data_IF_003377392062
#
_entry.id   IF_003377392062
#
_cell.length_a   1.000
_cell.length_b   1.000
_cell.length_c   1.000
_cell.angle_alpha   90.00
_cell.angle_beta   90.00
_cell.angle_gamma   90.00
#
_symmetry.space_group_name_H-M   'P 1'
#
loop_
_entity.id
_entity.type
_entity.pdbx_description
1 polymer ?
#
# COMPACT_ATOMS: atom_id res chain seq x y z
N UNK A 1 13.67 -0.92 -6.82
CA UNK A 1 13.39 -1.59 -5.60
C UNK A 1 14.44 -1.10 -4.18
N UNK A 2 14.49 -0.43 -3.62
CA UNK A 2 15.00 -0.11 -2.57
C UNK A 2 16.01 -0.36 -1.83
N UNK A 3 17.15 -0.38 -1.64
CA UNK A 3 18.48 -1.17 -0.29
C UNK A 3 17.09 0.18 0.79
N UNK A 4 17.21 -0.70 1.92
CA UNK A 4 16.57 -0.42 3.13
C UNK A 4 17.80 0.60 3.93
N UNK A 5 17.36 1.74 4.84
CA UNK A 5 17.71 1.89 6.50
C UNK A 5 16.62 2.13 7.29
N UNK A 6 16.97 1.90 8.53
CA UNK A 6 15.30 1.75 9.59
C UNK A 6 15.04 2.37 9.65
N UNK A 7 13.43 1.99 9.88
CA UNK A 7 12.30 2.63 10.14
C UNK A 7 12.33 2.65 11.82
N UNK A 8 12.31 3.26 12.31
CA UNK A 8 12.34 3.63 14.27
C UNK A 8 11.19 3.79 14.83
N UNK A 9 10.47 3.46 15.73
CA UNK A 9 9.23 3.69 16.11
C UNK A 9 9.65 3.99 17.58
N UNK A 10 9.23 5.27 17.95
CA UNK A 10 9.93 5.66 19.80
C UNK A 10 8.59 6.06 20.33
N UNK A 11 7.93 5.67 20.86
CA UNK A 11 7.35 6.20 21.99
C UNK A 11 8.16 7.43 22.88
N UNK A 12 7.22 8.68 22.91
CA UNK A 12 7.72 9.70 24.46
C UNK A 12 7.15 10.52 24.52
N UNK A 13 7.98 10.39 25.78
CA UNK A 13 7.06 10.96 27.36
C UNK A 13 7.44 12.08 26.93
N UNK A 14 6.33 13.43 27.40
CA UNK A 14 6.79 14.85 27.24
C UNK A 14 7.29 15.43 28.59
N UNK A 15 8.19 15.97 28.81
CA UNK A 15 8.51 16.40 29.85
C UNK A 15 8.74 18.11 29.51
N UNK A 16 8.39 19.01 30.17
CA UNK A 16 8.66 20.76 30.18
C UNK A 16 9.97 20.91 30.83
N UNK A 17 10.38 22.32 30.25
CA UNK A 17 11.12 23.67 30.27
C UNK A 17 12.84 23.14 30.11
N UNK A 18 13.39 24.41 29.35
CA UNK A 18 14.86 24.78 29.13
C UNK A 18 15.97 24.21 28.99
N UNK A 19 16.19 25.30 28.77
CA UNK A 19 18.22 25.29 27.72
C UNK A 19 19.39 24.58 28.56
N UNK A 20 20.49 24.51 27.50
CA UNK A 20 20.96 23.33 27.76
C UNK A 20 22.32 22.91 28.41
N UNK A 21 22.78 21.58 28.60
CA UNK A 21 24.22 21.21 29.43
C UNK A 21 24.00 19.65 29.17
N UNK A 22 25.33 19.42 29.33
CA UNK A 22 25.73 18.14 28.95
C UNK A 22 25.49 16.31 29.66
N UNK A 23 25.52 15.57 29.45
CA UNK A 23 25.48 14.49 29.46
C UNK A 23 24.36 13.41 30.62
N UNK A 24 23.45 13.07 30.37
CA UNK A 24 23.50 11.74 31.28
C UNK A 24 21.92 11.27 30.42
N UNK A 25 21.78 10.01 30.44
CA UNK A 25 20.51 8.61 30.07
C UNK A 25 19.43 9.17 31.26
N UNK A 26 18.34 9.46 30.44
CA UNK A 26 17.20 8.50 30.76
C UNK A 26 16.06 9.43 29.76
N UNK A 27 15.52 8.70 29.13
CA UNK A 27 14.66 9.01 28.20
C UNK A 27 14.03 7.32 27.71
N UNK A 28 12.53 6.80 28.49
CA UNK A 28 12.44 5.39 28.32
C UNK A 28 11.65 5.43 26.93
N UNK A 29 12.66 5.44 26.03
CA UNK A 29 12.40 5.31 24.72
C UNK A 29 11.94 3.49 24.41
N UNK A 30 11.12 2.88 24.46
CA UNK A 30 11.03 1.58 24.11
C UNK A 30 10.34 1.54 22.49
N UNK A 31 11.25 1.17 21.99
CA UNK A 31 11.19 0.52 20.55
C UNK A 31 10.12 -0.21 20.26
N UNK A 32 9.49 -0.15 19.20
CA UNK A 32 8.64 -1.28 19.14
C UNK A 32 9.45 -1.98 17.59
N UNK A 33 9.50 -3.53 17.48
CA UNK A 33 9.92 -3.81 16.60
C UNK A 33 9.24 -3.90 15.37
N UNK A 34 9.65 -3.53 13.93
CA UNK A 34 9.53 -3.57 12.94
C UNK A 34 9.95 -4.41 12.10
N UNK A 35 9.29 -5.08 10.94
CA UNK A 35 9.91 -5.68 10.16
C UNK A 35 10.67 -4.36 8.62
N UNK A 36 11.71 -4.94 8.54
CA UNK A 36 12.18 -3.73 7.23
C UNK A 36 11.68 -3.70 6.25
N UNK A 37 11.18 -5.22 6.30
CA UNK A 37 10.79 -5.53 4.72
C UNK A 37 9.07 -5.17 4.82
N UNK A 38 8.65 -3.94 5.56
CA UNK A 38 6.97 -3.79 5.85
C UNK A 38 6.90 -2.16 5.35
N UNK A 39 6.79 -2.31 4.38
CA UNK A 39 6.61 -0.58 4.00
C UNK A 39 5.61 -0.35 2.65
N UNK A 40 5.06 0.87 3.03
CA UNK A 40 3.92 1.50 1.83
C UNK A 40 5.01 2.67 0.81
N UNK A 41 4.85 1.13 -0.69
CA UNK A 41 5.64 1.94 -1.82
C UNK A 41 5.31 3.55 -2.02
N UNK A 42 5.89 4.48 -2.61
CA UNK A 42 5.24 6.03 -2.31
C UNK A 42 4.72 6.76 -1.52
N UNK A 43 5.48 5.82 -0.31
CA UNK A 43 5.18 7.40 0.87
C UNK A 43 5.68 8.02 1.27
N UNK A 44 5.87 9.12 1.99
CA UNK A 44 6.45 10.63 2.29
C UNK A 44 7.62 9.71 3.18
N UNK A 45 8.53 10.46 3.56
CA UNK A 45 9.82 10.36 4.24
C UNK A 45 9.68 11.71 5.31
N UNK A 46 10.06 11.06 6.48
CA UNK A 46 9.82 12.01 7.45
C UNK A 46 9.76 11.47 8.68
N UNK A 47 10.06 12.15 9.79
CA UNK A 47 9.63 11.94 11.17
C UNK A 47 8.42 13.09 11.84
N UNK A 48 7.35 12.33 12.41
CA UNK A 48 6.28 12.69 12.69
C UNK A 48 5.75 12.60 14.60
N UNK A 49 5.46 13.03 15.31
CA UNK A 49 5.28 12.77 16.52
C UNK A 49 3.63 13.19 17.12
N UNK A 50 2.97 12.56 17.66
CA UNK A 50 1.23 13.06 18.18
C UNK A 50 0.92 12.32 18.86
N UNK A 51 -0.67 12.34 18.81
CA UNK A 51 -1.64 11.33 19.63
C UNK A 51 -1.91 10.65 18.43
N UNK A 52 -2.43 9.61 18.71
CA UNK A 52 -3.04 8.26 17.66
C UNK A 52 -4.72 8.45 17.58
N UNK A 53 -5.34 8.68 16.22
CA UNK A 53 -6.52 8.27 16.31
C UNK A 53 -7.01 7.31 15.46
N UNK A 54 -7.82 6.33 16.24
CA UNK A 54 -8.55 4.75 15.97
C UNK A 54 -9.63 5.67 14.49
N UNK A 55 -9.49 5.25 13.39
CA UNK A 55 -10.55 5.95 12.27
C UNK A 55 -11.11 4.58 11.18
N UNK A 56 -11.00 3.61 11.96
CA UNK A 56 -11.85 2.25 11.85
C UNK A 56 -11.27 2.03 10.57
N UNK A 57 -12.20 1.90 8.98
CA UNK A 57 -11.44 1.47 7.65
C UNK A 57 -10.97 2.72 7.23
N UNK A 58 -10.73 3.94 7.30
CA UNK A 58 -10.39 5.42 7.02
C UNK A 58 -10.99 5.82 5.66
N UNK A 59 -12.51 5.10 5.59
CA UNK A 59 -13.31 5.59 5.04
C UNK A 59 -13.73 7.25 4.86
N UNK A 60 -14.36 8.16 4.11
CA UNK A 60 -15.09 9.06 4.13
C UNK A 60 -16.03 9.50 5.02
N UNK A 61 -17.22 8.39 5.70
CA UNK A 61 -17.94 7.94 6.24
C UNK A 61 -17.34 7.96 7.91
N UNK A 62 -15.85 7.64 7.95
CA UNK A 62 -15.60 7.28 9.07
C UNK A 62 -14.77 8.81 9.85
N UNK A 63 -14.45 9.45 8.43
CA UNK A 63 -14.24 10.96 9.48
C UNK A 63 -14.93 11.93 9.40
N UNK A 64 -15.66 11.44 8.56
CA UNK A 64 -17.34 12.24 8.66
C UNK A 64 -17.82 12.13 10.51
N UNK A 65 -18.08 10.77 10.73
CA UNK A 65 -18.68 10.35 12.16
C UNK A 65 -17.47 10.28 13.24
N UNK A 66 -16.04 10.92 12.82
CA UNK A 66 -14.92 11.16 14.05
C UNK A 66 -14.94 12.93 14.19
N UNK A 67 -15.60 13.63 13.56
CA UNK A 67 -15.98 14.96 13.94
C UNK A 67 -17.36 15.53 14.23
N UNK A 68 -18.09 14.42 13.73
CA UNK A 68 -19.51 14.31 14.52
C UNK A 68 -19.71 14.30 16.15
N UNK A 69 -18.69 13.31 16.52
CA UNK A 69 -18.23 13.17 18.06
C UNK A 69 -16.99 13.92 18.46
N UNK A 70 -16.66 15.09 17.97
CA UNK A 70 -15.46 15.69 18.35
C UNK A 70 -14.28 15.18 18.23
N UNK A 71 -13.43 13.98 17.49
CA UNK A 71 -12.62 13.73 17.01
C UNK A 71 -11.52 13.88 16.02
N UNK A 72 -10.86 15.01 16.28
CA UNK A 72 -10.33 15.29 14.97
C UNK A 72 -8.97 14.40 15.23
N UNK A 73 -8.54 14.10 13.28
CA UNK A 73 -7.80 13.80 12.80
C UNK A 73 -6.18 14.75 12.64
N UNK A 74 -7.04 15.78 12.66
CA UNK A 74 -5.74 16.99 12.71
C UNK A 74 -4.34 17.00 13.52
N UNK A 75 -3.28 16.91 12.97
CA UNK A 75 -1.77 16.58 13.89
C UNK A 75 -1.99 15.21 14.61
N UNK A 76 -2.56 14.30 14.38
CA UNK A 76 -2.22 12.82 14.97
C UNK A 76 -1.82 12.08 14.01
N UNK A 77 -1.47 10.98 14.60
CA UNK A 77 -1.63 9.61 13.88
C UNK A 77 -2.86 8.65 13.49
N UNK A 78 -3.22 8.82 12.30
CA UNK A 78 -3.99 7.78 11.93
C UNK A 78 -3.73 6.70 11.98
N UNK A 79 -4.85 5.88 12.75
CA UNK A 79 -4.31 4.62 12.45
C UNK A 79 -6.24 4.20 11.97
N UNK A 80 -5.57 3.08 10.70
CA UNK A 80 -6.75 2.68 10.02
C UNK A 80 -6.61 0.91 9.86
N UNK A 81 -7.64 -0.22 9.77
CA UNK A 81 -8.07 -1.30 8.87
C UNK A 81 -7.51 -1.12 7.91
N UNK A 82 -6.99 -2.45 7.30
CA UNK A 82 -6.96 -3.19 6.09
C UNK A 82 -8.38 -3.32 5.71
N UNK A 83 -8.95 -3.18 4.91
CA UNK A 83 -9.92 -3.95 3.89
C UNK A 83 -11.04 -2.69 4.09
N UNK A 84 -11.78 -2.91 3.67
CA UNK A 84 -13.21 -1.62 4.30
C UNK A 84 -13.49 -1.03 2.49
N UNK A 85 -13.55 -1.38 1.42
CA UNK A 85 -13.62 -0.87 0.52
C UNK A 85 -13.11 0.22 -0.34
N UNK A 86 -11.73 0.37 0.55
CA UNK A 86 -10.43 2.07 0.32
C UNK A 86 -9.11 1.18 0.07
N UNK A 87 -8.77 1.65 -0.73
CA UNK A 87 -7.20 1.05 -0.69
C UNK A 87 -6.45 2.20 0.10
N UNK A 88 -4.69 1.36 0.05
CA UNK A 88 -3.95 2.34 0.84
C UNK A 88 -4.10 3.24 0.51
N UNK A 89 -4.05 3.80 -0.84
CA UNK A 89 -3.91 5.14 -1.22
C UNK A 89 -4.89 6.07 -0.79
N UNK A 90 -6.19 6.01 -1.27
CA UNK A 90 -7.52 6.19 -0.52
C UNK A 90 -7.55 6.68 1.17
N UNK A 91 -6.92 5.32 1.91
CA UNK A 91 -6.88 6.00 2.98
C UNK A 91 -6.01 6.77 3.41
N UNK A 92 -4.60 6.92 2.90
CA UNK A 92 -3.56 7.42 3.81
C UNK A 92 -4.02 9.08 2.93
N UNK A 93 -4.32 9.64 1.86
CA UNK A 93 -5.17 10.47 1.00
C UNK A 93 -6.09 11.27 1.97
N UNK A 94 -6.76 10.28 2.18
CA UNK A 94 -7.97 10.69 3.63
C UNK A 94 -7.57 11.28 4.86
N UNK A 95 -6.65 10.43 5.29
CA UNK A 95 -6.00 10.83 6.78
C UNK A 95 -5.40 12.39 6.44
N UNK A 96 -4.57 12.38 5.70
CA UNK A 96 -3.97 13.82 4.53
C UNK A 96 -5.00 14.47 5.02
N UNK A 97 -5.98 14.48 4.11
CA UNK A 97 -6.88 15.43 3.76
C UNK A 97 -7.89 16.05 4.90
N UNK A 98 -7.96 14.97 6.35
CA UNK A 98 -7.94 15.38 7.18
C UNK A 98 -7.46 16.16 8.53
N UNK A 99 -6.06 16.55 8.10
CA UNK A 99 -5.04 16.92 8.66
C UNK A 99 -3.99 16.11 9.28
N UNK A 100 -4.05 14.68 8.90
CA UNK A 100 -3.55 14.09 9.64
C UNK A 100 -1.83 13.91 9.33
N UNK A 101 -1.14 13.56 10.35
CA UNK A 101 0.18 13.80 10.24
C UNK A 101 1.19 12.81 9.78
N UNK A 102 0.21 11.26 9.54
CA UNK A 102 1.08 9.88 9.36
C UNK A 102 -0.23 9.00 9.34
N UNK A 103 -0.26 7.88 8.59
CA UNK A 103 -0.98 6.59 8.71
C UNK A 103 -0.17 5.60 8.86
N UNK A 104 -1.22 5.07 9.76
CA UNK A 104 -0.18 3.41 10.18
C UNK A 104 -1.70 2.22 9.45
N UNK A 105 -1.53 1.47 8.98
CA UNK A 105 -2.60 0.45 8.35
C UNK A 105 -2.01 -0.80 9.07
N UNK A 106 -3.32 -1.70 9.69
CA UNK A 106 -3.05 -2.97 10.20
C UNK A 106 -3.85 -4.09 9.93
N UNK A 107 -3.77 -5.30 9.72
CA UNK A 107 -5.12 -6.18 9.43
C UNK A 107 -5.23 -6.45 10.96
N UNK A 108 -6.38 -5.95 10.96
CA UNK A 108 -7.51 -6.78 12.05
C UNK A 108 -7.82 -8.36 12.18
N UNK A 109 -8.01 -8.69 13.49
CA UNK A 109 -8.30 -10.19 12.97
C UNK A 109 -9.69 -10.60 12.84
N UNK A 110 -10.40 -9.22 12.94
CA UNK A 110 -11.54 -9.44 12.73
C UNK A 110 -12.03 -9.70 11.30
N UNK A 111 -11.17 -8.79 9.80
CA UNK A 111 -11.12 -9.14 8.44
C UNK A 111 -10.28 -10.28 7.93
N UNK A 112 -8.93 -10.27 8.23
CA UNK A 112 -8.22 -11.14 7.88
C UNK A 112 -7.72 -11.72 9.47
N UNK A 113 -8.72 -13.11 9.36
CA UNK A 113 -8.47 -14.00 10.47
C UNK A 113 -6.64 -14.69 10.70
N UNK A 114 -6.31 -14.58 12.03
CA UNK A 114 -4.88 -14.59 12.47
C UNK A 114 -4.48 -16.16 13.53
N UNK A 115 -4.54 -16.96 12.06
CA UNK A 115 -4.46 -18.43 12.78
C UNK A 115 -3.70 -19.50 11.53
N UNK A 116 -2.26 -19.35 11.79
CA UNK A 116 -1.87 -20.19 10.81
C UNK A 116 -2.16 -21.53 10.28
N UNK A 117 -2.73 -22.14 11.64
CA UNK A 117 -2.88 -23.65 11.21
C UNK A 117 -3.88 -24.06 10.17
N UNK A 118 -4.78 -22.38 10.14
CA UNK A 118 -6.50 -22.05 9.43
C UNK A 118 -6.37 -21.58 8.38
N UNK A 119 -4.75 -21.19 7.34
CA UNK A 119 -4.52 -20.11 6.76
C UNK A 119 -5.05 -18.72 7.43
N UNK A 120 -4.96 -18.19 7.84
CA UNK A 120 -4.97 -17.37 8.61
C UNK A 120 -3.53 -16.57 8.36
N UNK A 121 -3.01 -15.36 8.37
CA UNK A 121 -2.41 -13.98 8.46
C UNK A 121 -1.46 -14.31 9.77
N UNK A 122 -0.16 -14.14 9.76
CA UNK A 122 0.68 -14.22 11.05
C UNK A 122 0.33 -13.06 11.85
N UNK A 123 -0.05 -13.12 13.37
CA UNK A 123 -0.21 -11.40 13.48
C UNK A 123 1.04 -11.05 13.41
N UNK A 124 2.77 -11.41 13.32
CA UNK A 124 3.55 -10.70 13.34
C UNK A 124 4.06 -10.81 11.90
N UNK A 125 3.02 -10.26 10.81
CA UNK A 125 3.30 -10.37 9.55
C UNK A 125 2.07 -8.83 9.35
N UNK A 126 2.89 -7.86 8.64
CA UNK A 126 2.08 -6.67 8.40
C UNK A 126 1.58 -7.07 6.22
N UNK A 127 0.47 -6.09 6.10
CA UNK A 127 0.62 -5.95 4.70
C UNK A 127 0.75 -4.83 4.09
N UNK A 128 1.33 -5.23 3.24
CA UNK A 128 2.09 -4.31 2.51
C UNK A 128 1.90 -3.67 0.96
N UNK A 129 1.26 -2.27 0.75
CA UNK A 129 0.33 -2.39 -0.55
C UNK A 129 0.88 -0.54 -0.73
N UNK A 130 0.99 -0.09 -1.93
CA UNK A 130 1.69 1.18 -2.39
C UNK A 130 0.46 2.28 -1.90
N UNK A 131 0.83 3.32 -1.67
CA UNK A 131 -0.13 5.01 -1.32
C UNK A 131 -0.31 5.63 -2.15
N UNK A 132 0.13 5.43 -3.29
CA UNK A 132 0.13 6.23 -4.56
C UNK A 132 -1.48 6.01 -5.38
N UNK A 133 -2.06 7.82 -5.47
CA UNK A 133 -3.46 7.48 -5.53
C UNK A 133 -3.44 7.65 -6.92
N UNK A 134 -2.84 6.94 -7.58
CA UNK A 134 -3.11 6.66 -9.43
C UNK A 134 -2.52 5.70 -9.80
N UNK A 135 -2.15 5.32 -11.39
CA UNK A 135 -1.75 4.24 -11.90
C UNK A 135 -0.73 4.83 -12.41
N UNK A 136 0.47 4.29 -12.93
CA UNK A 136 1.49 4.38 -13.51
C UNK A 136 2.62 4.74 -12.79
N UNK A 137 3.45 4.84 -13.55
CA UNK A 137 4.73 5.63 -13.22
C UNK A 137 4.42 6.98 -12.39
N UNK A 138 4.75 7.22 -10.94
CA UNK A 138 4.08 8.95 -10.24
C UNK A 138 4.84 9.69 -10.72
N UNK A 139 5.93 9.60 -11.43
CA UNK A 139 6.87 10.57 -12.02
C UNK A 139 6.55 10.88 -13.57
N UNK A 140 5.73 10.25 -14.60
CA UNK A 140 5.55 10.47 -15.55
C UNK A 140 3.90 10.42 -15.89
N UNK A 141 3.35 11.02 -15.52
CA UNK A 141 1.91 11.05 -15.46
C UNK A 141 1.06 11.34 -16.79
N UNK A 142 0.79 10.51 -17.47
CA UNK A 142 -0.06 10.51 -18.92
C UNK A 142 1.11 10.35 -20.21
N UNK A 143 2.63 10.32 -19.69
CA UNK A 143 3.23 10.28 -20.72
C UNK A 143 4.62 8.83 -20.25
N UNK A 144 5.00 8.39 -21.08
CA UNK A 144 5.65 6.97 -20.92
C UNK A 144 7.23 7.51 -20.43
N UNK A 145 7.52 6.51 -19.85
CA UNK A 145 9.29 6.97 -18.86
C UNK A 145 10.33 6.61 -20.14
N UNK A 146 10.26 6.35 -20.84
CA UNK A 146 11.33 5.84 -21.92
C UNK A 146 12.34 7.36 -22.50
N UNK A 147 12.27 8.72 -22.21
CA UNK A 147 12.26 9.78 -22.79
C UNK A 147 12.51 11.19 -21.91
N UNK A 148 12.79 10.63 -20.76
CA UNK A 148 13.22 11.46 -19.70
C UNK A 148 14.21 12.84 -19.69
N UNK A 149 14.73 13.32 -21.34
CA UNK A 149 15.46 14.15 -21.39
C UNK A 149 13.98 14.75 -22.76
N UNK A 150 12.88 14.81 -22.92
CA UNK A 150 12.15 14.92 -23.46
C UNK A 150 10.45 15.59 -22.18
N UNK A 151 10.41 14.60 -21.81
CA UNK A 151 9.98 15.06 -20.46
C UNK A 151 10.43 14.67 -19.07
N UNK A 152 10.84 15.94 -18.47
CA UNK A 152 11.43 16.32 -17.11
C UNK A 152 10.19 14.91 -16.33
N UNK A 153 10.65 14.23 -14.77
CA UNK A 153 10.07 13.56 -13.67
C UNK A 153 9.07 14.58 -13.25
N UNK A 154 8.08 14.81 -13.61
CA UNK A 154 6.91 15.75 -12.50
C UNK A 154 6.08 14.80 -11.69
N UNK A 155 6.28 15.05 -10.35
CA UNK A 155 5.61 14.44 -9.09
C UNK A 155 4.00 14.30 -9.54
N UNK A 156 3.66 13.25 -9.47
CA UNK A 156 1.59 12.86 -9.72
C UNK A 156 1.30 14.00 -8.24
N UNK A 157 0.34 14.41 -8.66
CA UNK A 157 -0.09 14.60 -7.74
C UNK A 157 -1.16 13.71 -6.51
N UNK A 158 -0.98 12.28 -6.96
CA UNK A 158 -1.48 11.32 -5.71
C UNK A 158 -0.44 10.89 -5.18
N UNK A 159 0.94 11.49 -4.87
CA UNK A 159 1.72 11.17 -4.18
C UNK A 159 1.49 11.68 -2.73
N UNK A 160 1.58 11.28 -1.92
CA UNK A 160 1.07 11.61 -0.47
C UNK A 160 2.19 12.53 -0.10
N UNK A 161 1.91 13.26 0.95
CA UNK A 161 2.61 14.21 1.67
C UNK A 161 2.86 13.92 3.08
N UNK A 162 2.34 12.98 3.36
CA UNK A 162 2.54 12.30 4.59
C UNK A 162 3.17 11.03 4.94
N UNK A 163 3.64 10.58 6.16
CA UNK A 163 4.40 9.35 6.15
C UNK A 163 3.45 8.35 6.00
N UNK A 164 3.63 6.92 5.36
CA UNK A 164 2.44 5.51 5.94
C UNK A 164 3.68 4.56 6.53
N UNK A 165 2.91 3.48 7.11
CA UNK A 165 3.45 2.40 7.75
C UNK A 165 2.87 1.23 8.06
N UNK A 166 2.38 0.47 7.06
CA UNK A 166 1.61 -1.04 7.20
C UNK A 166 2.47 -1.12 8.73
N UNK A 167 1.86 -1.75 9.94
CA UNK A 167 2.03 -2.20 11.12
C UNK A 167 1.55 -3.70 11.29
N UNK A 168 2.00 -4.81 11.59
CA UNK A 168 1.38 -5.61 12.29
C UNK A 168 0.47 -5.64 13.45
N UNK A 169 -0.98 -7.25 13.39
CA UNK A 169 -1.95 -6.86 14.22
C UNK A 169 -1.20 -6.84 15.44
N UNK A 170 0.09 -7.41 15.96
CA UNK A 170 0.96 -7.42 17.44
C UNK A 170 0.93 -6.13 18.07
N UNK A 171 1.60 -4.82 16.70
CA UNK A 171 2.11 -3.77 16.73
C UNK A 171 1.19 -2.58 17.13
N UNK A 172 -0.44 -3.18 16.52
CA UNK A 172 -1.61 -1.91 16.41
C UNK A 172 -2.18 -2.80 17.80
N UNK A 173 -2.40 -3.97 18.46
CA UNK A 173 -2.69 -4.40 19.46
C UNK A 173 -1.78 -3.53 20.73
N UNK A 174 -0.79 -3.85 20.70
CA UNK A 174 -0.10 -2.85 21.77
C UNK A 174 -0.03 -1.26 21.84
N UNK A 175 -0.31 -0.99 20.18
CA UNK A 175 -0.62 0.16 20.43
C UNK A 175 -1.90 0.85 20.92
N UNK A 176 -3.07 0.66 20.46
CA UNK A 176 -4.45 0.74 21.12
C UNK A 176 -4.77 0.30 21.95
N UNK A 177 -3.99 -0.59 22.47
CA UNK A 177 -4.91 -1.27 24.17
C UNK A 177 -4.42 0.37 24.95
N UNK A 178 -3.33 0.92 24.76
CA UNK A 178 -2.97 2.28 25.58
C UNK A 178 -3.83 3.38 25.75
N UNK A 179 -4.23 2.81 24.71
CA UNK A 179 -5.06 4.59 24.26
C UNK A 179 -6.44 4.95 24.98
N UNK A 180 -6.72 6.31 25.19
CA UNK A 180 -7.82 6.67 25.95
C UNK A 180 -8.31 7.53 25.02
N UNK A 181 -9.49 8.18 25.38
CA UNK A 181 -10.62 8.65 24.38
C UNK A 181 -12.36 8.35 24.56
N UNK A 182 -12.49 8.67 24.15
CA UNK A 182 -14.11 8.34 23.58
C UNK A 182 -14.32 7.18 23.31
N UNK A 183 -15.35 6.42 24.00
CA UNK A 183 -15.77 4.78 22.96
C UNK A 183 -16.38 5.13 21.84
N UNK A 184 -15.36 3.96 20.85
CA UNK A 184 -15.89 3.77 19.77
C UNK A 184 -17.54 3.39 19.85
N UNK A 185 -17.84 2.94 18.35
CA UNK A 185 -19.41 2.40 18.13
C UNK A 185 -19.01 1.06 18.28
N UNK A 186 -20.24 0.25 18.42
CA UNK A 186 -19.95 -1.53 18.48
C UNK A 186 -19.62 -1.87 17.17
N UNK A 187 -19.97 -1.36 15.67
CA UNK A 187 -19.35 -1.78 14.19
C UNK A 187 -18.10 -1.43 14.18
N UNK A 188 -17.72 -0.91 15.18
CA UNK A 188 -16.26 -0.40 14.60
C UNK A 188 -14.71 -1.32 15.40
N UNK A 189 -15.80 -2.42 16.33
CA UNK A 189 -15.02 -3.14 17.26
C UNK A 189 -14.01 -4.07 16.40
N UNK A 190 -12.91 -4.04 16.40
CA UNK A 190 -12.19 -4.97 15.74
C UNK A 190 -11.93 -6.40 16.77
N UNK A 191 -10.80 -7.48 16.54
CA UNK A 191 -10.55 -8.87 16.68
C UNK A 191 -9.39 -8.31 17.64
N UNK A 192 -8.36 -7.40 17.65
CA UNK A 192 -6.75 -7.02 18.42
C UNK A 192 -7.52 -7.80 19.83
N UNK A 193 -6.72 -8.76 20.79
CA UNK A 193 -6.21 -9.01 21.71
C UNK A 193 -6.37 -8.21 22.65
N UNK A 194 -6.78 -7.39 23.86
CA UNK A 194 -6.67 -6.66 25.31
C UNK A 194 -7.24 -5.50 24.77
N UNK A 195 -7.17 -5.27 23.80
CA UNK A 195 -8.16 -3.83 22.95
C UNK A 195 -9.09 -3.44 23.18
N UNK A 196 -9.38 -2.14 24.28
CA UNK A 196 -10.99 -1.51 24.31
C UNK A 196 -11.11 -0.46 23.11
N UNK A 197 -12.20 -0.58 22.36
CA UNK A 197 -12.10 0.02 21.60
C UNK A 197 -12.79 1.55 21.58
N UNK A 198 -11.50 2.45 21.75
CA UNK A 198 -11.19 3.61 22.01
C UNK A 198 -11.00 4.35 20.74
N UNK A 199 -11.48 5.75 20.58
CA UNK A 199 -10.92 6.58 19.69
C UNK A 199 -9.76 7.44 19.54
N UNK A 200 -9.08 7.79 20.83
CA UNK A 200 -8.05 8.44 21.02
C UNK A 200 -8.26 10.04 20.91
N UNK A 201 -7.23 11.30 21.46
CA UNK A 201 -6.01 11.04 20.41
C UNK A 201 -5.01 10.29 21.49
N UNK A 202 -5.32 10.55 23.24
CA UNK A 202 -4.32 10.72 23.95
C UNK A 202 -4.31 8.99 24.49
N UNK A 203 -2.53 9.02 25.40
CA UNK A 203 -2.62 7.78 26.54
C UNK A 203 -2.54 8.28 27.42
N UNK A 204 -2.87 6.93 28.00
CA UNK A 204 -3.27 7.19 30.01
C UNK A 204 -1.97 7.71 30.88
N UNK A 205 -0.90 8.13 29.93
CA UNK A 205 0.40 8.99 31.12
C UNK A 205 0.69 9.93 29.81
N UNK A 206 0.01 10.90 28.71
CA UNK A 206 0.30 11.94 27.92
C UNK A 206 1.39 11.40 26.86
N UNK A 207 1.70 10.36 26.62
CA UNK A 207 2.91 9.54 25.80
C UNK A 207 2.30 10.03 24.19
N UNK A 208 3.37 10.09 23.46
CA UNK A 208 3.02 10.11 22.18
C UNK A 208 3.91 9.28 21.37
N UNK A 209 3.31 9.05 20.42
CA UNK A 209 4.42 7.99 19.50
C UNK A 209 4.76 8.81 18.58
N UNK A 210 6.51 8.24 18.17
CA UNK A 210 6.94 8.56 16.64
C UNK A 210 6.93 7.57 15.93
N UNK A 211 6.56 8.19 14.61
CA UNK A 211 6.51 7.93 13.48
C UNK A 211 7.72 8.36 12.88
N UNK A 212 8.79 7.32 11.76
CA UNK A 212 9.55 7.47 11.26
C UNK A 212 9.81 6.97 10.26
N UNK A 213 10.29 7.40 8.92
CA UNK A 213 9.78 7.22 7.40
C UNK A 213 10.87 7.20 6.79
N UNK A 214 12.12 6.73 6.02
CA UNK A 214 13.49 7.22 5.54
C UNK A 214 13.36 5.95 4.46
N UNK A 215 12.31 5.59 3.68
CA UNK A 215 12.09 5.09 2.02
C UNK A 215 13.16 5.55 1.07
N UNK A 216 13.72 5.21 0.33
CA UNK A 216 14.19 5.85 -0.88
C UNK A 216 13.62 5.54 -1.97
N UNK A 217 13.65 6.53 -2.72
CA UNK A 217 12.89 6.72 -4.01
C UNK A 217 14.10 6.24 -5.20
N UNK A 218 13.96 5.19 -5.79
CA UNK A 218 15.09 4.84 -6.70
C UNK A 218 14.08 4.39 -8.28
N UNK A 219 14.70 4.82 -9.64
CA UNK A 219 14.08 4.82 -10.50
C UNK A 219 14.92 3.29 -10.89
N UNK A 220 14.40 2.31 -11.83
CA UNK A 220 14.41 1.26 -11.79
C UNK A 220 14.01 0.74 -13.20
N UNK A 221 14.31 0.02 -13.82
CA UNK A 221 14.49 -0.80 -15.45
C UNK A 221 13.15 -1.89 -14.85
N UNK A 222 11.93 -1.53 -15.58
CA UNK A 222 10.73 -2.34 -15.76
C UNK A 222 11.22 -3.29 -17.09
N UNK A 223 10.52 -4.73 -16.83
CA UNK A 223 10.73 -5.75 -18.03
C UNK A 223 9.04 -6.43 -18.16
N UNK A 224 8.17 -5.88 -18.90
CA UNK A 224 6.94 -6.27 -19.91
C UNK A 224 7.62 -7.31 -20.74
N UNK A 225 7.32 -8.28 -20.73
CA UNK A 225 7.36 -9.50 -21.55
C UNK A 225 6.25 -9.97 -22.51
N UNK A 226 6.23 -9.68 -23.78
CA UNK A 226 5.19 -9.61 -25.01
C UNK A 226 5.62 -11.21 -25.77
N UNK A 227 4.44 -11.21 -25.93
CA UNK A 227 4.16 -12.86 -27.14
C UNK A 227 2.74 -12.88 -28.03
N UNK A 228 3.18 -12.37 -29.23
CA UNK A 228 1.98 -13.03 -30.06
C UNK A 228 1.84 -13.90 -30.86
N UNK A 229 0.08 -14.10 -31.08
CA UNK A 229 0.16 -15.18 -32.07
C UNK A 229 -0.98 -14.56 -32.85
N UNK A 230 0.08 -14.64 -34.40
CA UNK A 230 -0.88 -13.94 -35.54
C UNK A 230 -2.35 -14.41 -36.01
N UNK A 231 -3.25 -13.48 -36.01
CA UNK A 231 -4.42 -13.87 -36.34
C UNK A 231 -4.63 -14.49 -38.61
N UNK A 232 -5.37 -15.10 -38.76
CA UNK A 232 -5.52 -15.11 -40.21
C UNK A 232 -6.11 -14.40 -40.93
N UNK A 233 -7.17 -13.79 -40.46
CA UNK A 233 -8.33 -12.98 -41.21
C UNK A 233 -8.19 -11.24 -40.77
N UNK A 234 -7.88 -11.30 -39.18
CA UNK A 234 -7.76 -9.64 -38.78
C UNK A 234 -6.54 -9.45 -37.48
N UNK A 235 -5.62 -9.76 -38.30
CA UNK A 235 -4.10 -9.54 -38.18
C UNK A 235 -3.70 -8.44 -37.04
N UNK A 236 -3.94 -7.10 -37.11
CA UNK A 236 -4.38 -6.20 -36.98
C UNK A 236 -5.08 -5.97 -35.15
N UNK A 237 -6.20 -7.00 -35.43
CA UNK A 237 -7.22 -6.62 -34.36
C UNK A 237 -6.18 -7.71 -32.44
N UNK A 238 -6.15 -7.00 -32.15
CA UNK A 238 -5.70 -8.08 -30.78
C UNK A 238 -6.77 -7.96 -29.54
N UNK A 239 -6.67 -9.45 -29.31
CA UNK A 239 -7.05 -9.95 -27.82
C UNK A 239 -6.09 -9.97 -26.86
N UNK A 240 -6.23 -9.62 -26.15
CA UNK A 240 -4.67 -9.13 -25.13
C UNK A 240 -4.95 -9.85 -24.12
N UNK A 241 -4.48 -10.93 -23.15
CA UNK A 241 -4.42 -11.69 -22.29
C UNK A 241 -3.17 -11.25 -21.26
N UNK A 242 -3.32 -10.39 -20.18
CA UNK A 242 -2.56 -9.88 -19.49
C UNK A 242 -2.21 -10.81 -18.27
N UNK A 243 -0.94 -10.72 -17.52
CA UNK A 243 -1.19 -11.40 -15.90
C UNK A 243 0.15 -10.40 -15.21
N UNK A 244 0.27 -9.98 -14.05
CA UNK A 244 0.78 -9.41 -12.99
C UNK A 244 1.93 -10.46 -12.77
N UNK A 245 3.77 -9.87 -12.96
CA UNK A 245 4.56 -10.88 -12.59
C UNK A 245 5.13 -10.18 -11.04
N UNK A 246 4.90 -9.53 -10.86
CA UNK A 246 5.80 -9.37 -9.99
C UNK A 246 5.04 -9.36 -8.43
N UNK A 247 5.65 -9.05 -7.46
CA UNK A 247 5.12 -9.05 -5.52
C UNK A 247 6.13 -8.95 -4.99
N UNK A 248 5.41 -7.58 -3.48
CA UNK A 248 6.30 -7.11 -2.86
C UNK A 248 6.76 -8.78 -2.05
N UNK A 249 6.00 -9.72 -1.85
CA UNK A 249 5.97 -10.73 -0.87
C UNK A 249 6.41 -12.02 -1.56
N UNK A 250 5.72 -13.17 -0.97
CA UNK A 250 6.39 -14.69 -2.38
C UNK A 250 5.38 -14.44 -3.11
N UNK A 251 4.06 -13.65 -3.28
CA UNK A 251 3.56 -13.88 -4.44
C UNK A 251 2.28 -14.91 -5.17
N UNK A 252 2.67 -15.86 -4.30
CA UNK A 252 2.17 -17.08 -4.84
C UNK A 252 0.30 -17.22 -5.25
N UNK A 253 -0.25 -16.25 -4.65
CA UNK A 253 -1.71 -15.92 -5.32
C UNK A 253 -1.49 -14.56 -5.82
N UNK A 254 -0.61 -13.29 -5.23
CA UNK A 254 -1.36 -11.93 -6.01
C UNK A 254 -0.72 -12.37 -7.63
N UNK A 255 0.40 -12.83 -7.91
CA UNK A 255 0.88 -12.82 -8.89
C UNK A 255 1.34 -13.83 -9.77
N UNK A 256 1.75 -15.08 -9.14
CA UNK A 256 1.84 -16.32 -9.31
C UNK A 256 0.92 -17.13 -9.94
N UNK A 257 -0.36 -17.24 -9.04
CA UNK A 257 -1.55 -17.92 -10.37
C UNK A 257 -2.09 -17.79 -11.28
N UNK A 258 -1.77 -15.92 -11.49
CA UNK A 258 -2.37 -15.03 -12.72
C UNK A 258 -1.22 -15.77 -13.58
N UNK A 259 0.33 -15.62 -13.56
CA UNK A 259 1.30 -16.06 -14.70
C UNK A 259 1.08 -17.25 -14.46
N UNK A 260 0.43 -18.41 -13.81
CA UNK A 260 0.78 -19.90 -14.23
C UNK A 260 -0.60 -20.03 -15.23
N UNK A 261 -1.98 -19.43 -14.77
CA UNK A 261 -2.51 -19.29 -16.20
C UNK A 261 -2.50 -18.85 -17.29
N UNK A 262 -1.95 -17.53 -17.29
CA UNK A 262 -1.30 -17.06 -18.38
C UNK A 262 -0.12 -17.85 -19.11
N UNK A 263 0.76 -18.69 -18.65
CA UNK A 263 1.77 -19.71 -19.29
C UNK A 263 1.00 -20.56 -19.42
N UNK A 264 0.25 -21.48 -18.97
CA UNK A 264 -0.80 -22.46 -19.74
C UNK A 264 -1.30 -22.70 -20.83
N UNK A 265 -2.20 -20.82 -20.94
CA UNK A 265 -2.91 -20.34 -21.74
C UNK A 265 -2.06 -20.50 -23.23
N UNK A 266 -0.77 -19.72 -23.33
CA UNK A 266 0.07 -19.64 -24.47
C UNK A 266 0.61 -20.62 -24.42
N UNK A 267 1.04 -21.91 -23.64
CA UNK A 267 1.00 -23.22 -24.33
C UNK A 267 0.48 -23.84 -24.93
N UNK A 268 -1.11 -24.15 -24.36
CA UNK A 268 -1.99 -24.28 -25.23
C UNK A 268 -2.69 -24.21 -26.93
N UNK A 269 -2.62 -22.29 -26.51
CA UNK A 269 -2.84 -21.58 -27.81
C UNK A 269 -1.62 -22.05 -29.03
N UNK A 270 -0.45 -22.08 -28.40
CA UNK A 270 0.62 -22.44 -29.05
C UNK A 270 0.63 -23.99 -29.61
N UNK A 271 0.06 -24.87 -28.80
CA UNK A 271 -0.13 -26.23 -29.14
C UNK A 271 -1.31 -26.35 -30.40
N UNK A 272 -2.24 -25.41 -29.78
CA UNK A 272 -3.49 -25.54 -31.01
C UNK A 272 -3.04 -25.55 -32.27
N UNK A 273 -2.08 -24.32 -32.28
CA UNK A 273 -1.51 -23.47 -33.45
C UNK A 273 -0.61 -24.19 -34.55
N UNK A 274 0.25 -25.11 -33.68
CA UNK A 274 0.73 -26.16 -34.47
C UNK A 274 -0.25 -27.40 -35.08
N UNK A 275 -1.20 -27.69 -34.84
CA UNK A 275 -2.20 -28.57 -34.47
C UNK A 275 -3.35 -28.43 -36.10
N UNK A 276 -2.81 -26.86 -36.55
CA UNK A 276 -3.84 -26.32 -37.76
C UNK A 276 -4.77 -25.57 -37.02
N UNK A 277 -4.59 -25.52 -35.32
CA UNK A 277 -5.80 -23.78 -35.20
C UNK A 277 -5.61 -23.03 -35.68
N UNK A 278 -6.43 -21.91 -35.99
CA UNK A 278 -5.80 -20.36 -36.37
C UNK A 278 -6.72 -19.68 -36.06
N UNK A 279 -6.71 -18.57 -35.22
CA UNK A 279 -7.03 -17.49 -34.68
C UNK A 279 -7.26 -16.78 -35.41
N UNK A 280 -8.87 -15.74 -35.51
CA UNK A 280 -9.10 -15.25 -36.43
C UNK A 280 -8.53 -13.91 -36.03
N UNK A 281 -8.17 -13.36 -34.89
CA UNK A 281 -8.12 -12.46 -34.40
C UNK A 281 -6.19 -12.37 -33.37
N UNK A 282 -5.35 -11.88 -33.89
CA UNK A 282 -4.38 -12.01 -33.00
C UNK A 282 -4.67 -11.69 -31.32
N UNK A 283 -3.73 -13.05 -31.28
CA UNK A 283 -3.61 -13.25 -29.44
C UNK A 283 -2.01 -12.29 -29.15
N UNK A 284 -2.66 -11.30 -28.15
CA UNK A 284 -1.23 -10.42 -27.44
C UNK A 284 -0.97 -11.40 -25.61
N UNK A 285 -0.15 -12.01 -25.50
CA UNK A 285 -0.33 -12.48 -24.25
C UNK A 285 0.99 -11.89 -23.64
N UNK A 286 1.07 -11.05 -22.25
CA UNK A 286 1.77 -9.72 -21.66
C UNK A 286 1.88 -10.09 -20.09
N UNK A 287 2.93 -10.73 -19.88
CA UNK A 287 3.32 -10.32 -18.11
C UNK A 287 4.71 -8.84 -17.80
N UNK A 288 3.12 -8.24 -17.16
CA UNK A 288 3.26 -7.13 -16.62
C UNK A 288 4.47 -7.05 -15.34
N UNK A 289 5.43 -6.02 -15.56
CA UNK A 289 6.14 -5.94 -14.27
C UNK A 289 5.71 -4.67 -13.47
N UNK A 290 5.93 -4.69 -12.13
CA UNK A 290 5.87 -3.42 -11.58
C UNK A 290 4.03 -3.15 -11.09
N UNK A 291 2.95 -4.05 -11.02
CA UNK A 291 1.73 -4.64 -10.55
C UNK A 291 1.55 -3.82 -9.10
N UNK A 292 2.46 -4.41 -7.97
CA UNK A 292 2.04 -3.63 -6.82
C UNK A 292 2.48 -2.61 -6.52
N UNK A 293 3.37 -1.73 -7.34
CA UNK A 293 3.62 -0.20 -7.44
C UNK A 293 2.54 0.45 -8.39
N UNK A 294 1.26 0.05 -8.38
CA UNK A 294 0.13 0.83 -9.09
C UNK A 294 0.04 0.76 -10.46
N UNK A 295 0.43 -0.50 -10.74
CA UNK A 295 0.04 -1.10 -12.20
C UNK A 295 1.16 -0.83 -13.08
N UNK A 296 2.24 -0.36 -12.55
CA UNK A 296 3.10 0.80 -13.75
C UNK A 296 3.58 0.04 -14.82
N UNK A 297 4.19 -0.82 -14.96
CA UNK A 297 4.20 -2.05 -16.37
C UNK A 297 3.00 -1.58 -17.44
N UNK A 298 2.06 -2.12 -16.84
CA UNK A 298 0.85 -1.87 -18.14
C UNK A 298 0.02 -0.64 -18.25
N UNK A 299 0.20 0.20 -17.02
CA UNK A 299 -0.11 1.52 -17.57
C UNK A 299 0.66 2.24 -18.82
N UNK A 300 2.07 2.64 -18.77
CA UNK A 300 3.20 2.88 -19.47
C UNK A 300 3.09 2.67 -20.26
N UNK A 301 2.83 1.35 -20.78
CA UNK A 301 2.60 0.62 -22.16
C UNK A 301 1.06 1.24 -23.06
N UNK A 302 -0.21 1.18 -22.00
CA UNK A 302 -0.77 2.15 -22.57
C UNK A 302 -0.79 3.52 -22.73
N UNK A 303 0.11 4.29 -21.87
CA UNK A 303 0.49 5.46 -22.42
C UNK A 303 1.27 5.56 -23.51
N UNK A 304 2.18 4.82 -24.29
CA UNK A 304 2.91 4.26 -25.04
C UNK A 304 2.00 4.49 -26.79
N UNK A 305 0.94 3.64 -26.27
CA UNK A 305 -0.19 3.15 -27.21
C UNK A 305 -1.65 3.67 -27.55
N UNK A 306 -2.01 5.21 -27.00
CA UNK A 306 -3.37 5.29 -26.42
C UNK A 306 -3.73 5.35 -27.56
N UNK A 307 -3.90 4.85 -28.58
CA UNK A 307 -4.59 4.92 -29.93
C UNK A 307 -5.08 3.58 -30.17
N UNK A 308 -4.14 2.05 -30.21
CA UNK A 308 -5.39 1.29 -30.32
C UNK A 308 -6.46 0.74 -30.17
N UNK A 309 -7.30 -0.06 -30.81
CA UNK A 309 -8.16 -0.77 -30.81
C UNK A 309 -8.22 -2.17 -30.13
N UNK A 310 -8.60 -2.59 -28.43
CA UNK A 310 -8.21 -3.48 -27.96
C UNK A 310 -9.96 -3.85 -27.80
N UNK A 311 -9.95 -5.20 -27.31
CA UNK A 311 -10.46 -5.86 -25.71
C UNK A 311 -9.60 -6.54 -25.28
N UNK A 312 -9.86 -5.48 -23.86
CA UNK A 312 -8.70 -6.18 -22.40
C UNK A 312 -9.88 -7.15 -21.83
N UNK A 313 -8.90 -8.05 -21.88
CA UNK A 313 -9.35 -9.06 -20.96
C UNK A 313 -8.58 -9.40 -19.51
N UNK A 314 -8.53 -8.48 -18.48
CA UNK A 314 -7.74 -8.53 -17.11
C UNK A 314 -8.37 -9.46 -16.12
N UNK A 315 -7.64 -11.01 -15.93
CA UNK A 315 -7.85 -11.89 -14.88
C UNK A 315 -6.64 -11.32 -13.56
#
# INVERSE_FOLDING_TARGET
LPRFRLAHFVATSKAASHAPGPSSSNNPRSPIPLNPSDYCPYSATGNYTGGVVYAHYGRPEDFNWLRSVGVSAAGHLVVMRVGGGVSFAEKVWLAERNGGGGALIYPDPADLPQDPRRLGLNAHTAVSEHVHLGSGDPFTPGFPSFNLSRFPPIPSSGLPLIPALPITATVAAKLLSQLTGPPCPPSWRGRLPYVRCVLGPDFGSGRRVRLSVQNLMTPVLLNNIFSSLEGRAEPDQYVILGAQRDSLGPGAVKSGVGTAVLLELARTFSAMVKNGFSPRRSLLFVSWDAGDFGNVGATEWLEVFPRMPFYLLLT
#
